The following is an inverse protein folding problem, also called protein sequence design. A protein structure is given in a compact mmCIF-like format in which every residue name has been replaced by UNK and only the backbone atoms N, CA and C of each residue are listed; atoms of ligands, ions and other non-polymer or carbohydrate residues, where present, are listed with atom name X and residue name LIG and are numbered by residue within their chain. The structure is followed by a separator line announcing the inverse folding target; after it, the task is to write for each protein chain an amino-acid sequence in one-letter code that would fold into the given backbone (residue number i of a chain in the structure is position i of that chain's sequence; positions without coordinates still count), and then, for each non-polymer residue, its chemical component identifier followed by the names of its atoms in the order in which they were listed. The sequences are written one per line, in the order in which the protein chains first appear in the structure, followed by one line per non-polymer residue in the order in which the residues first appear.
data_IF_025628585668
#
_entry.id   IF_025628585668
#
_cell.length_a   1.000
_cell.length_b   1.000
_cell.length_c   1.000
_cell.angle_alpha   90.00
_cell.angle_beta   90.00
_cell.angle_gamma   90.00
#
_symmetry.space_group_name_H-M   'P 1'
#
loop_
_entity.id
_entity.type
_entity.pdbx_description
1 polymer ?
#
# COMPACT_ATOMS: atom_id res chain seq x y z
N UNK A 1 -21.58 5.84 4.86
CA UNK A 1 -21.21 6.86 4.81
C UNK A 1 -21.16 8.09 4.19
N UNK A 2 -21.40 9.21 4.48
CA UNK A 2 -21.97 10.37 3.63
C UNK A 2 -20.60 10.73 2.38
N UNK A 3 -21.28 11.16 1.38
CA UNK A 3 -20.34 11.58 0.47
C UNK A 3 -19.90 12.71 0.72
N UNK A 4 -18.66 13.19 0.48
CA UNK A 4 -17.98 15.12 0.48
C UNK A 4 -18.44 15.36 -0.71
N UNK A 5 -19.24 16.12 -0.75
CA UNK A 5 -19.50 16.60 -1.90
C UNK A 5 -19.09 18.10 -1.91
N UNK A 6 -18.18 18.92 -1.01
CA UNK A 6 -18.05 20.40 -0.78
C UNK A 6 -16.70 20.09 -0.20
N UNK A 7 -15.83 21.16 -1.09
CA UNK A 7 -14.27 21.46 -0.34
C UNK A 7 -14.65 22.40 1.23
N UNK A 8 -14.18 21.73 2.10
CA UNK A 8 -14.13 23.15 3.44
C UNK A 8 -13.13 22.78 4.02
N UNK A 9 -12.08 22.88 3.35
CA UNK A 9 -10.24 22.81 4.10
C UNK A 9 -9.65 23.73 2.88
N UNK A 10 -8.66 24.87 3.18
CA UNK A 10 -7.83 25.13 2.23
C UNK A 10 -6.75 24.50 1.85
N UNK A 11 -6.26 24.67 0.60
CA UNK A 11 -5.24 24.32 -0.27
C UNK A 11 -4.18 25.26 -0.07
N UNK A 12 -3.39 24.72 1.14
CA UNK A 12 -2.07 25.54 1.44
C UNK A 12 -0.86 25.03 0.86
N UNK A 13 0.13 25.70 -0.01
CA UNK A 13 1.35 25.43 0.04
C UNK A 13 2.05 24.71 1.23
N UNK A 14 2.86 23.48 1.21
CA UNK A 14 3.42 22.81 2.37
C UNK A 14 4.82 23.69 2.10
N UNK A 15 5.39 24.90 3.17
CA UNK A 15 6.42 24.88 3.31
C UNK A 15 8.30 23.93 3.34
N UNK A 16 7.48 23.04 3.92
CA UNK A 16 8.36 21.56 3.76
C UNK A 16 8.36 20.50 2.90
N UNK A 17 7.69 21.07 1.64
CA UNK A 17 7.76 20.64 0.63
C UNK A 17 9.35 20.11 -0.17
N UNK A 18 9.25 18.96 -0.24
CA UNK A 18 10.44 18.65 -1.65
C UNK A 18 10.80 17.45 -1.25
N UNK A 19 10.67 16.94 -0.43
CA UNK A 19 11.39 15.54 -0.23
C UNK A 19 10.31 13.70 -1.17
N UNK A 20 10.79 14.31 -2.52
CA UNK A 20 9.92 12.97 -3.07
C UNK A 20 10.18 11.49 -2.93
N UNK A 21 9.36 10.67 -2.75
CA UNK A 21 9.39 9.18 -2.46
C UNK A 21 8.94 8.66 -1.52
N UNK A 22 9.32 7.19 -1.16
CA UNK A 22 8.35 6.48 0.01
C UNK A 22 9.84 6.15 0.64
N UNK A 23 10.09 6.20 1.81
CA UNK A 23 10.78 5.36 2.62
C UNK A 23 10.81 4.14 2.74
N UNK A 24 9.48 3.51 3.67
CA UNK A 24 9.26 2.36 3.77
C UNK A 24 7.84 1.95 3.55
N UNK A 25 7.44 0.64 2.71
CA UNK A 25 6.08 -0.06 2.88
C UNK A 25 5.87 -0.85 3.97
N UNK A 26 4.65 -1.34 4.32
CA UNK A 26 4.18 -2.35 4.95
C UNK A 26 3.00 -3.23 4.26
N UNK A 27 3.35 -4.05 3.92
CA UNK A 27 2.14 -4.78 3.17
C UNK A 27 1.41 -6.00 4.51
N UNK A 28 0.31 -5.66 4.75
CA UNK A 28 -0.83 -6.62 5.47
C UNK A 28 -1.53 -7.50 4.07
N UNK A 29 -1.55 -8.84 4.83
CA UNK A 29 -2.23 -9.61 4.53
C UNK A 29 -4.07 -9.09 4.61
N UNK A 30 -4.34 -9.43 3.79
CA UNK A 30 -6.20 -8.89 4.33
C UNK A 30 -6.96 -9.89 5.07
N UNK A 31 -6.68 -10.88 5.01
CA UNK A 31 -7.37 -12.01 5.93
C UNK A 31 -6.78 -12.17 7.66
N UNK A 32 -5.73 -11.41 7.78
CA UNK A 32 -4.70 -11.33 8.93
C UNK A 32 -5.49 -9.84 9.46
N UNK A 33 -6.13 -9.04 9.60
CA UNK A 33 -6.74 -7.72 9.91
C UNK A 33 -7.66 -8.14 11.05
N UNK A 34 -7.75 -7.84 12.19
CA UNK A 34 -9.21 -7.98 12.80
C UNK A 34 -10.09 -7.34 13.50
N UNK A 35 -9.44 -6.44 13.08
CA UNK A 35 -10.30 -4.29 12.63
C UNK A 35 -9.56 -3.90 11.98
N UNK A 36 -10.74 -2.91 11.38
CA UNK A 36 -10.20 -1.60 10.39
C UNK A 36 -11.11 -0.59 11.11
N UNK A 37 -10.75 0.88 11.31
CA UNK A 37 -11.99 1.79 11.48
C UNK A 37 -11.47 3.18 10.56
N UNK A 38 -11.86 3.77 10.11
CA UNK A 38 -12.11 4.82 9.70
C UNK A 38 -12.78 6.26 10.19
N UNK A 39 -11.83 7.49 10.90
CA UNK A 39 -12.46 8.73 11.62
C UNK A 39 -11.47 9.57 11.36
N UNK A 40 -11.96 10.77 10.44
CA UNK A 40 -11.80 11.84 10.29
C UNK A 40 -10.78 11.60 8.80
N UNK A 41 -11.08 10.71 8.30
CA UNK A 41 -10.27 10.40 7.33
C UNK A 41 -9.03 9.46 7.77
N UNK A 42 -9.04 9.36 9.24
CA UNK A 42 -7.30 8.61 8.95
C UNK A 42 -7.81 7.22 10.32
N UNK A 43 -7.63 6.55 9.05
CA UNK A 43 -7.74 4.92 9.37
C UNK A 43 -6.18 4.49 10.62
N UNK A 44 -7.09 3.35 10.91
CA UNK A 44 -6.52 2.33 11.72
C UNK A 44 -6.66 1.19 11.84
N UNK A 45 -5.85 -0.30 12.18
CA UNK A 45 -5.65 -1.76 11.80
C UNK A 45 -5.67 -1.88 13.07
N UNK A 46 -6.31 -2.74 13.31
CA UNK A 46 -5.47 -4.05 14.15
C UNK A 46 -5.35 -5.48 13.92
N UNK A 47 -4.21 -6.36 13.61
CA UNK A 47 -4.46 -7.30 13.02
C UNK A 47 -4.59 -8.51 14.38
N UNK A 48 -5.10 -9.40 13.73
CA UNK A 48 -5.37 -11.10 14.52
C UNK A 48 -4.31 -11.10 15.45
N UNK A 49 -4.14 -12.11 16.32
CA UNK A 49 -3.11 -12.22 17.46
C UNK A 49 -2.23 -13.40 16.65
N UNK A 50 -1.07 -12.77 17.02
CA UNK A 50 -0.02 -13.68 15.91
C UNK A 50 0.53 -12.67 14.37
N UNK A 51 -0.37 -12.50 13.81
CA UNK A 51 -0.44 -11.58 12.55
C UNK A 51 0.82 -10.35 12.75
N UNK A 52 1.54 -10.77 11.70
CA UNK A 52 2.29 -9.71 11.66
C UNK A 52 2.36 -8.76 9.82
N UNK A 53 2.83 -7.31 10.38
CA UNK A 53 2.78 -6.88 8.98
C UNK A 53 4.25 -7.15 7.67
N UNK A 54 4.36 -7.44 6.93
CA UNK A 54 5.72 -7.44 6.27
C UNK A 54 6.36 -6.07 5.60
N UNK A 55 7.45 -5.77 6.30
CA UNK A 55 8.05 -4.88 5.55
C UNK A 55 8.64 -4.93 4.31
N UNK A 56 8.31 -3.83 3.73
CA UNK A 56 9.23 -3.90 2.21
C UNK A 56 10.11 -2.54 2.25
N UNK A 57 10.96 -2.50 2.29
CA UNK A 57 12.00 -1.35 2.41
C UNK A 57 12.25 -0.93 0.54
N UNK A 58 12.49 0.69 0.77
CA UNK A 58 12.58 1.34 -0.37
C UNK A 58 13.96 1.93 -0.49
N UNK A 59 14.67 0.79 -1.73
CA UNK A 59 16.21 1.21 -1.89
C UNK A 59 15.67 2.48 -3.19
N UNK A 60 16.24 3.28 -3.60
CA UNK A 60 16.39 4.44 -4.53
C UNK A 60 15.60 4.31 -5.63
N UNK A 61 14.00 4.45 -4.51
CA UNK A 61 12.92 4.46 -5.32
C UNK A 61 12.19 3.16 -5.78
N UNK A 62 12.89 1.59 -5.33
CA UNK A 62 12.37 0.79 -5.42
C UNK A 62 10.78 0.62 -4.75
N UNK A 63 10.29 1.56 -4.41
CA UNK A 63 8.88 1.31 -3.97
C UNK A 63 8.03 2.60 -4.40
N UNK A 64 6.82 2.44 -5.26
CA UNK A 64 6.14 3.31 -5.64
C UNK A 64 4.32 3.13 -5.50
N UNK A 65 4.15 4.22 -5.11
CA UNK A 65 2.29 4.50 -5.19
C UNK A 65 1.51 5.25 -5.88
N UNK A 66 0.59 4.73 -6.25
CA UNK A 66 -0.20 5.62 -7.42
C UNK A 66 -1.55 5.85 -6.81
N UNK A 67 -2.16 6.91 -6.95
CA UNK A 67 -3.66 6.75 -6.95
C UNK A 67 -3.88 7.52 -8.20
N UNK A 68 -5.61 6.69 -8.97
CA UNK A 68 -5.61 7.03 -10.68
C UNK A 68 -7.59 7.21 -10.21
N UNK A 69 -7.74 8.20 -10.64
CA UNK A 69 -9.50 8.73 -10.80
C UNK A 69 -10.07 7.39 -11.31
N UNK A 70 -11.30 6.80 -10.85
CA UNK A 70 -12.34 5.27 -11.10
C UNK A 70 -13.38 6.11 -11.49
N UNK A 71 -13.60 6.56 -12.66
CA UNK A 71 -14.97 6.33 -13.01
C UNK A 71 -16.53 5.61 -12.82
N UNK A 72 -17.11 5.29 -12.66
CA UNK A 72 -18.48 4.38 -12.43
C UNK A 72 -19.54 4.76 -13.21
N UNK A 73 -20.16 4.23 -13.86
CA UNK A 73 -21.51 4.59 -14.19
C UNK A 73 -22.54 4.17 -13.51
N UNK A 74 -22.84 3.71 -12.78
CA UNK A 74 -23.83 4.08 -11.92
C UNK A 74 -23.54 3.75 -10.14
N UNK A 75 -22.15 4.08 -9.51
CA UNK A 75 -21.07 4.67 -8.44
C UNK A 75 -20.62 5.71 -8.49
N UNK A 76 -20.53 6.04 -7.47
CA UNK A 76 -19.50 7.53 -7.07
C UNK A 76 -18.13 7.21 -7.90
N UNK A 77 -17.97 8.56 -8.30
CA UNK A 77 -16.42 8.26 -8.29
C UNK A 77 -15.20 7.79 -6.97
N UNK A 78 -14.53 7.03 -7.77
CA UNK A 78 -13.37 6.33 -6.57
C UNK A 78 -12.06 6.70 -7.07
N UNK A 79 -11.16 5.88 -6.41
CA UNK A 79 -10.01 5.76 -6.89
C UNK A 79 -9.93 4.47 -7.06
N UNK A 80 -8.76 4.18 -8.15
CA UNK A 80 -7.73 2.97 -8.16
C UNK A 80 -6.88 3.34 -7.48
N UNK A 81 -5.97 1.96 -6.49
CA UNK A 81 -4.87 2.79 -5.94
C UNK A 81 -3.91 1.10 -6.79
N UNK A 82 -2.91 2.04 -6.54
CA UNK A 82 -1.90 0.49 -7.27
C UNK A 82 -0.29 1.11 -6.49
N UNK A 83 0.28 -0.50 -5.91
CA UNK A 83 1.59 -0.09 -5.39
C UNK A 83 2.68 -0.65 -6.26
N UNK A 84 4.26 -0.27 -6.39
CA UNK A 84 5.14 -0.93 -7.31
C UNK A 84 6.36 -1.09 -6.04
N UNK A 85 6.59 -2.42 -6.21
CA UNK A 85 8.12 -2.59 -5.57
C UNK A 85 8.45 -3.51 -6.46
N UNK A 86 10.44 -3.41 -5.72
CA UNK A 86 11.01 -4.27 -6.24
C UNK A 86 11.89 -5.30 -5.55
N UNK A 87 11.50 -6.78 -6.23
CA UNK A 87 12.02 -7.75 -5.10
C UNK A 87 13.49 -7.99 -5.69
N UNK A 88 13.86 -7.77 -5.07
CA UNK A 88 16.19 -7.84 -5.28
C UNK A 88 16.27 -9.34 -4.71
N UNK A 89 15.61 -10.42 -4.22
CA UNK A 89 16.19 -11.52 -4.05
C UNK A 89 15.67 -12.47 -5.05
N UNK A 90 16.55 -13.04 -5.56
CA UNK A 90 16.42 -13.90 -6.65
C UNK A 90 16.73 -15.33 -5.80
N UNK A 91 17.48 -15.62 -4.56
CA UNK A 91 17.17 -17.30 -4.25
C UNK A 91 15.54 -17.48 -3.68
N UNK A 92 15.18 -19.10 -3.03
CA UNK A 92 14.69 -19.64 -2.87
C UNK A 92 13.31 -19.23 -2.28
N UNK A 93 13.93 -18.16 -1.08
CA UNK A 93 12.89 -16.88 -0.77
C UNK A 93 12.40 -15.73 -1.61
N UNK A 94 12.87 -15.65 -2.62
CA UNK A 94 12.80 -14.71 -3.41
C UNK A 94 11.40 -15.30 -4.32
N UNK A 95 11.65 -16.41 -4.72
CA UNK A 95 10.67 -17.50 -5.29
C UNK A 95 9.54 -17.44 -4.71
N UNK A 96 9.16 -18.11 -3.10
CA UNK A 96 8.67 -18.07 -2.58
C UNK A 96 7.67 -17.21 -2.05
N UNK A 97 8.27 -16.10 -2.11
CA UNK A 97 7.35 -14.42 -1.86
C UNK A 97 6.45 -14.30 -3.23
N UNK A 98 7.17 -14.40 -4.29
CA UNK A 98 6.24 -14.40 -5.97
C UNK A 98 4.87 -15.36 -5.55
N UNK A 99 4.95 -16.26 -5.01
CA UNK A 99 4.20 -17.30 -5.15
C UNK A 99 3.14 -17.07 -3.81
N UNK A 100 3.65 -16.78 -2.84
CA UNK A 100 2.91 -16.23 -1.87
C UNK A 100 1.43 -14.71 -2.36
N UNK A 101 2.45 -14.10 -2.87
CA UNK A 101 1.88 -12.84 -3.61
C UNK A 101 0.75 -13.27 -4.98
N UNK A 102 1.08 -14.12 -5.41
CA UNK A 102 -0.13 -14.88 -6.53
C UNK A 102 -1.59 -14.53 -6.20
N UNK A 103 -1.83 -15.20 -4.96
CA UNK A 103 -3.25 -15.84 -4.94
C UNK A 103 -3.46 -15.11 -3.38
N UNK A 104 -2.87 -13.64 -3.03
CA UNK A 104 -2.91 -12.73 -2.30
C UNK A 104 -3.56 -11.98 -2.49
N UNK A 105 -4.20 -10.76 -1.13
CA UNK A 105 -5.16 -10.01 -1.17
C UNK A 105 -4.52 -9.27 0.00
N UNK A 106 -3.99 -7.86 -0.07
CA UNK A 106 -3.35 -7.15 0.73
C UNK A 106 -3.63 -5.61 0.34
N UNK A 107 -3.41 -5.57 1.95
CA UNK A 107 -3.37 -3.86 2.11
C UNK A 107 -1.91 -3.43 2.30
N UNK A 108 -1.34 -1.66 2.33
CA UNK A 108 -0.31 -1.52 2.20
C UNK A 108 -0.58 0.11 3.00
N UNK A 109 0.50 0.09 4.10
CA UNK A 109 0.70 1.32 4.45
C UNK A 109 2.32 1.93 3.87
N UNK A 110 1.87 2.72 3.37
CA UNK A 110 3.10 3.60 2.58
C UNK A 110 3.63 4.77 3.62
N UNK A 111 4.59 4.49 3.87
CA UNK A 111 5.32 5.94 4.50
C UNK A 111 6.32 6.63 3.77
N UNK A 112 5.67 7.97 3.43
CA UNK A 112 6.37 8.69 2.71
C UNK A 112 7.61 9.55 3.37
N UNK A 113 8.93 10.14 2.70
CA UNK A 113 10.07 10.52 3.31
C UNK A 113 9.10 12.13 3.91
N UNK A 114 8.33 12.79 3.57
CA UNK A 114 7.84 13.84 4.18
C UNK A 114 7.01 13.35 5.29
N UNK A 115 6.98 11.90 6.15
CA UNK A 115 6.39 11.55 7.74
C UNK A 115 5.11 11.05 7.10
N UNK A 116 4.20 11.55 6.08
CA UNK A 116 2.90 11.19 5.75
C UNK A 116 2.58 10.00 5.84
N UNK A 117 1.79 9.29 6.33
CA UNK A 117 1.23 7.76 6.37
C UNK A 117 0.16 7.69 5.39
N UNK A 118 -0.01 6.68 4.41
CA UNK A 118 -1.01 6.57 3.31
C UNK A 118 -1.33 5.21 3.71
N UNK A 119 -3.20 4.42 3.96
CA UNK A 119 -3.25 3.18 3.49
C UNK A 119 -4.20 3.24 1.79
N UNK A 120 -3.31 2.00 1.46
CA UNK A 120 -4.23 1.44 0.14
C UNK A 120 -4.90 0.43 0.24
N UNK A 121 -5.74 0.24 -0.45
CA UNK A 121 -6.64 -1.18 -0.27
C UNK A 121 -7.14 -1.21 0.77
N UNK A 122 -7.98 -0.08 1.15
CA UNK A 122 -8.89 -0.14 2.44
C UNK A 122 -10.09 -1.25 2.16
N UNK A 123 -10.92 -1.02 1.12
CA UNK A 123 -12.07 -1.55 0.81
C UNK A 123 -11.99 -3.05 0.29
N UNK A 124 -11.36 -3.37 -0.89
CA UNK A 124 -11.34 -4.08 -1.09
C UNK A 124 -9.79 -5.46 -1.26
N UNK A 125 -9.25 -4.43 -0.99
CA UNK A 125 -7.71 -4.73 -0.38
C UNK A 125 -6.81 -5.15 -2.39
N UNK A 126 -6.11 -5.02 -2.38
CA UNK A 126 -4.37 -4.83 -3.65
C UNK A 126 -4.65 -6.34 -4.32
N UNK A 127 -4.37 -6.56 -5.29
CA UNK A 127 -4.20 -8.02 -5.82
C UNK A 127 -3.37 -7.77 -6.76
N UNK A 128 -2.19 -8.73 -6.91
CA UNK A 128 -1.33 -9.14 -7.76
C UNK A 128 -1.97 -8.62 -9.45
N UNK A 129 -1.29 -7.03 -10.04
CA UNK A 129 -1.91 -6.87 -11.54
C UNK A 129 -0.61 -7.01 -12.78
N UNK A 130 0.89 -6.95 -11.84
CA UNK A 130 1.64 -6.93 -13.06
C UNK A 130 3.06 -7.71 -11.74
N UNK A 131 3.82 -8.88 -12.94
CA UNK A 131 5.15 -9.34 -12.35
C UNK A 131 5.83 -9.02 -13.58
N UNK A 132 7.17 -8.57 -13.24
CA UNK A 132 7.69 -8.46 -14.89
C UNK A 132 9.28 -9.16 -13.93
N UNK A 133 10.21 -9.52 -14.58
CA UNK A 133 11.22 -10.25 -14.19
C UNK A 133 11.75 -10.46 -15.56
N UNK A 134 13.03 -9.65 -16.08
CA UNK A 134 13.86 -9.36 -17.15
C UNK A 134 15.82 -9.78 -16.56
N UNK A 135 15.94 -10.91 -17.04
CA UNK A 135 17.29 -11.07 -16.61
C UNK A 135 18.34 -10.26 -17.54
N UNK A 136 18.17 -9.69 -18.57
CA UNK A 136 18.96 -8.40 -19.01
C UNK A 136 18.74 -7.19 -18.90
N UNK A 137 17.66 -6.46 -18.02
CA UNK A 137 17.42 -5.66 -17.88
C UNK A 137 16.82 -5.23 -16.36
N UNK A 138 17.00 -4.04 -15.89
CA UNK A 138 16.95 -3.84 -14.17
C UNK A 138 17.65 -4.50 -13.64
N UNK A 139 19.13 -4.98 -13.77
CA UNK A 139 19.48 -5.60 -13.31
C UNK A 139 19.26 -7.38 -12.89
N UNK A 140 18.35 -7.45 -13.03
CA UNK A 140 17.20 -8.90 -13.48
C UNK A 140 16.76 -9.05 -12.28
N UNK A 141 16.13 -7.77 -11.52
CA UNK A 141 15.07 -8.09 -10.86
C UNK A 141 13.83 -8.06 -10.83
N UNK A 142 12.95 -8.31 -9.66
CA UNK A 142 11.78 -8.74 -10.30
C UNK A 142 10.76 -7.70 -10.02
N UNK A 143 10.19 -6.99 -10.49
CA UNK A 143 9.26 -5.26 -10.53
C UNK A 143 7.77 -6.10 -10.22
N UNK A 144 6.89 -5.80 -9.11
CA UNK A 144 6.03 -6.56 -8.37
C UNK A 144 5.02 -4.94 -8.55
N UNK A 145 3.75 -5.28 -8.84
CA UNK A 145 2.70 -4.23 -8.42
C UNK A 145 1.43 -4.74 -8.36
N UNK A 146 1.23 -4.53 -7.15
CA UNK A 146 -0.70 -4.93 -6.49
C UNK A 146 -1.51 -3.43 -6.74
N UNK A 147 -2.52 -3.67 -7.09
CA UNK A 147 -3.87 -2.61 -7.50
C UNK A 147 -4.58 -3.04 -7.06
N UNK A 148 -6.19 -2.30 -6.74
CA UNK A 148 -6.85 -2.25 -6.94
C UNK A 148 -8.14 -3.37 -7.71
N UNK A 149 -8.73 -4.16 -7.25
CA UNK A 149 -9.20 -5.25 -8.62
C UNK A 149 -10.11 -4.23 -9.26
N UNK A 150 -10.31 -5.17 -10.77
CA UNK A 150 -11.14 -3.78 -11.98
C UNK A 150 -12.41 -3.95 -11.52
N UNK A 151 -12.98 -5.62 -11.07
CA UNK A 151 -14.43 -5.49 -10.96
C UNK A 151 -15.03 -4.97 -9.64
N UNK A 152 -14.33 -3.94 -8.84
CA UNK A 152 -14.88 -3.08 -7.88
C UNK A 152 -15.31 -1.36 -7.72
N UNK A 153 -16.22 -0.86 -7.03
CA UNK A 153 -16.61 0.39 -7.05
C UNK A 153 -14.77 1.67 -7.29
N UNK A 154 -13.65 0.93 -5.94
CA UNK A 154 -12.69 1.67 -5.84
C UNK A 154 -12.43 1.92 -4.68
N UNK A 155 -11.47 3.01 -3.91
CA UNK A 155 -10.97 2.80 -3.15
C UNK A 155 -11.09 4.62 -2.33
N UNK A 156 -10.95 4.87 -1.90
CA UNK A 156 -11.04 5.94 -1.36
C UNK A 156 -9.23 6.53 -0.52
N UNK A 157 -9.22 7.72 -1.39
CA UNK A 157 -7.86 8.12 -0.22
C UNK A 157 -7.89 8.36 0.97
N UNK A 158 -6.90 7.80 1.95
CA UNK A 158 -6.83 7.77 3.39
C UNK A 158 -5.50 7.72 3.89
N UNK A 159 -5.45 8.84 5.05
CA UNK A 159 -4.36 9.07 5.79
C UNK A 159 -4.74 7.68 6.99
N UNK A 160 -3.23 7.36 7.02
CA UNK A 160 -3.18 5.97 8.22
C UNK A 160 -2.47 7.30 9.65
N UNK A 161 -3.06 6.43 10.53
CA UNK A 161 -3.12 6.75 12.01
C UNK A 161 -0.85 6.50 12.17
N UNK A 162 -0.18 7.40 12.49
CA UNK A 162 0.88 7.26 13.01
C UNK A 162 1.64 6.42 13.88
N UNK A 163 1.07 6.44 15.50
CA UNK A 163 1.12 5.94 16.39
C UNK A 163 0.76 4.45 15.97
N UNK A 164 -0.30 4.14 15.40
CA UNK A 164 -0.66 2.61 14.66
C UNK A 164 0.68 2.44 13.69
N UNK A 165 0.93 2.89 12.98
CA UNK A 165 2.04 2.09 11.89
C UNK A 165 3.52 2.00 12.67
N UNK A 166 3.78 2.93 13.89
CA UNK A 166 5.01 3.08 14.23
C UNK A 166 5.04 1.39 15.39
N UNK A 167 3.43 1.08 16.19
CA UNK A 167 3.21 -0.19 16.26
C UNK A 167 3.12 -1.09 15.69
N UNK A 168 3.11 -1.35 14.27
CA UNK A 168 2.70 -2.56 13.52
C UNK A 168 4.37 -2.39 13.12
N UNK A 169 5.18 -1.55 12.36
CA UNK A 169 6.71 -1.06 12.35
C UNK A 169 7.15 -1.95 13.04
N UNK A 170 7.43 -2.02 14.26
CA UNK A 170 8.05 -2.35 15.30
C UNK A 170 8.04 -3.70 15.61
N UNK A 171 6.74 -4.54 14.97
CA UNK A 171 6.35 -5.78 15.04
C UNK A 171 6.32 -6.67 13.86
N UNK A 172 6.52 -6.21 12.82
CA UNK A 172 6.76 -5.93 11.35
C UNK A 172 7.80 -7.42 10.66
N UNK A 173 7.59 -7.84 10.35
CA UNK A 173 8.70 -8.78 9.72
C UNK A 173 9.67 -8.52 8.64
N UNK A 174 10.93 -8.54 9.31
CA UNK A 174 12.45 -7.57 8.57
C UNK A 174 13.07 -8.43 8.38
N UNK A 175 13.09 -9.63 8.39
CA UNK A 175 13.95 -10.96 8.32
C UNK A 175 13.78 -12.15 7.16
N UNK A 176 14.44 -12.13 5.44
CA UNK A 176 14.40 -13.47 5.34
C UNK A 176 14.30 -14.25 5.65
N UNK A 177 13.38 -15.07 5.39
CA UNK A 177 13.06 -16.12 6.26
C UNK A 177 13.67 -17.79 5.16
#
# INVERSE_FOLDING_TARGET
MGCLNKLNKAILVDCDGGATGISEMLLINMADIATKSVADGIATITLAAGAKAVLVESNKKGVNATEEIKQNDNAPTALTQAVTFTLYAKHVGGTWIVNQILNGTFLALVNYKTREKRLFGYNYGMVLSSLSEDANANGGYTTITLSTPENVIGEMRLTFNGQNYDALRAAAIVTES
#
